data_IF_467158928911
#
_entry.id   IF_467158928911
#
_cell.length_a   1.000
_cell.length_b   1.000
_cell.length_c   1.000
_cell.angle_alpha   90.00
_cell.angle_beta   90.00
_cell.angle_gamma   90.00
#
_symmetry.space_group_name_H-M   'P 1'
#
loop_
_entity.id
_entity.type
_entity.pdbx_description
1 polymer ?
#
# COMPACT_ATOMS: atom_id res chain seq x y z
N UNK A 1 6.50 3.16 -18.87
CA UNK A 1 4.94 2.02 -19.43
C UNK A 1 4.38 1.75 -18.66
N UNK A 2 4.19 2.36 -16.89
CA UNK A 2 4.03 1.05 -16.05
C UNK A 2 3.32 2.40 -14.35
N UNK A 3 2.40 2.88 -15.07
CA UNK A 3 2.06 3.69 -13.98
C UNK A 3 0.36 2.94 -13.63
N UNK A 4 -0.42 2.99 -13.78
CA UNK A 4 -1.66 2.36 -14.09
C UNK A 4 -1.65 0.70 -13.47
N UNK A 5 -0.48 0.34 -13.90
CA UNK A 5 -0.62 -1.34 -12.95
C UNK A 5 -0.49 -1.56 -12.09
N UNK A 6 1.26 -1.02 -11.11
CA UNK A 6 1.23 -0.75 -9.87
C UNK A 6 -0.42 -0.29 -8.94
N UNK A 7 -0.89 0.66 -9.69
CA UNK A 7 -1.79 1.41 -8.85
C UNK A 7 -2.71 0.18 -8.67
N UNK A 8 -3.13 -0.72 -10.24
CA UNK A 8 -4.05 -1.52 -9.65
C UNK A 8 -3.82 -2.46 -9.11
N UNK A 9 -2.59 -3.47 -8.73
CA UNK A 9 -2.26 -3.99 -7.56
C UNK A 9 -2.30 -3.75 -6.25
N UNK A 10 -1.81 -2.35 -5.96
CA UNK A 10 -1.95 -1.70 -4.62
C UNK A 10 -3.24 -1.97 -4.41
N UNK A 11 -4.45 -1.51 -4.69
CA UNK A 11 -5.78 -1.43 -4.72
C UNK A 11 -6.31 -2.87 -4.47
N UNK A 12 -5.90 -3.64 -5.29
CA UNK A 12 -5.95 -4.94 -5.21
C UNK A 12 -5.88 -5.87 -3.87
N UNK A 13 -4.75 -5.67 -3.20
CA UNK A 13 -4.03 -6.19 -1.85
C UNK A 13 -4.70 -5.15 -1.07
N UNK A 14 -5.06 -3.41 -0.85
CA UNK A 14 -5.65 -2.95 0.05
C UNK A 14 -7.30 -3.32 0.03
N UNK A 15 -7.68 -3.56 -1.03
CA UNK A 15 -9.18 -4.46 -0.55
C UNK A 15 -8.83 -5.68 -0.26
N UNK A 16 -7.76 -6.23 -0.88
CA UNK A 16 -7.48 -8.25 -0.33
C UNK A 16 -7.81 -8.04 1.34
N UNK A 17 -6.59 -6.95 2.09
CA UNK A 17 -6.53 -6.54 3.42
C UNK A 17 -7.64 -6.00 3.82
N UNK A 18 -7.92 -5.37 3.82
CA UNK A 18 -10.03 -5.16 4.08
C UNK A 18 -10.55 -5.93 4.21
N UNK A 19 -10.53 -6.55 3.35
CA UNK A 19 -11.10 -8.21 3.38
C UNK A 19 -11.34 -9.15 4.52
N UNK A 20 -9.73 -9.75 4.59
CA UNK A 20 -9.11 -10.28 5.18
C UNK A 20 -9.70 -9.84 6.83
N UNK A 21 -9.13 -8.41 7.23
CA UNK A 21 -9.40 -7.63 8.21
C UNK A 21 -10.62 -7.49 8.96
N UNK A 22 -11.87 -7.71 7.77
CA UNK A 22 -13.29 -7.36 8.24
C UNK A 22 -14.16 -8.94 8.39
N UNK A 23 -13.75 -9.31 7.61
CA UNK A 23 -14.12 -10.89 6.73
C UNK A 23 -14.16 -12.14 7.93
N UNK A 24 -12.20 -12.53 7.68
CA UNK A 24 -11.40 -13.53 8.17
C UNK A 24 -11.43 -12.17 9.68
N UNK A 25 -10.84 -11.29 10.54
CA UNK A 25 -10.67 -11.02 11.47
C UNK A 25 -8.71 -11.37 11.76
N UNK A 26 -8.59 -11.89 10.71
CA UNK A 26 -6.82 -12.09 10.40
C UNK A 26 -5.95 -10.45 10.24
N UNK A 27 -6.03 -9.89 11.21
CA UNK A 27 -5.00 -8.96 10.93
C UNK A 27 -3.69 -9.07 10.76
N UNK A 28 -3.39 -10.46 10.76
CA UNK A 28 -1.84 -10.75 10.03
C UNK A 28 -1.42 -10.59 8.77
N UNK A 29 -2.89 -11.84 8.01
CA UNK A 29 -2.71 -11.97 6.49
C UNK A 29 -3.38 -10.59 6.23
N UNK A 30 -4.16 -9.61 6.85
CA UNK A 30 -4.62 -8.65 6.35
C UNK A 30 -3.20 -7.24 6.33
N UNK A 31 -2.62 -7.33 7.27
CA UNK A 31 -1.62 -6.41 7.09
C UNK A 31 -0.21 -7.02 6.71
N UNK A 32 0.21 -8.48 6.42
CA UNK A 32 0.64 -8.92 5.10
C UNK A 32 0.24 -8.32 3.62
N UNK A 33 -1.23 -8.24 3.15
CA UNK A 33 -1.71 -8.11 2.35
C UNK A 33 -1.58 -7.12 1.63
N UNK A 34 -1.62 -5.29 2.76
CA UNK A 34 -1.51 -4.61 2.86
C UNK A 34 -0.16 -3.43 2.87
N UNK A 35 0.61 -4.82 3.41
CA UNK A 35 2.09 -4.55 2.86
C UNK A 35 2.97 -4.30 2.28
N UNK A 36 2.32 -5.93 0.88
CA UNK A 36 2.29 -6.30 -0.25
C UNK A 36 2.12 -5.40 -1.17
N UNK A 37 0.93 -4.60 -0.95
CA UNK A 37 0.57 -3.52 -1.64
C UNK A 37 1.34 -2.14 -1.80
N UNK A 38 1.71 -1.76 -0.49
CA UNK A 38 2.50 -0.52 -0.38
C UNK A 38 4.31 -0.68 -0.60
N UNK A 39 4.29 -2.38 -1.21
CA UNK A 39 5.51 -2.41 -1.56
C UNK A 39 5.16 -2.11 -3.62
N UNK A 40 4.15 -2.33 -3.49
CA UNK A 40 3.70 -2.23 -5.43
C UNK A 40 2.78 -0.01 -5.31
N UNK A 41 3.75 0.39 -5.16
CA UNK A 41 3.60 2.10 -4.98
C UNK A 41 2.83 2.70 -5.63
N UNK A 42 1.44 2.81 -5.24
CA UNK A 42 0.13 3.52 -6.02
C UNK A 42 0.71 4.69 -6.86
N UNK A 43 1.88 5.55 -6.58
CA UNK A 43 2.66 7.03 -7.25
C UNK A 43 2.78 6.65 -8.28
N UNK A 44 4.36 6.71 -8.26
CA UNK A 44 5.30 6.87 -9.24
C UNK A 44 6.69 5.85 -8.98
N UNK A 45 6.57 4.87 -9.38
CA UNK A 45 8.52 4.11 -8.47
C UNK A 45 9.49 4.56 -8.79
N UNK A 46 9.41 5.25 -10.66
CA UNK A 46 10.09 6.09 -11.21
C UNK A 46 10.50 7.52 -10.46
N UNK A 47 9.73 7.77 -9.79
CA UNK A 47 10.00 9.48 -9.15
C UNK A 47 11.06 8.84 -7.37
N UNK A 48 12.68 9.28 -7.68
CA UNK A 48 13.08 9.29 -6.36
C UNK A 48 12.60 9.92 -5.21
N UNK A 49 12.76 9.30 -4.05
CA UNK A 49 11.92 9.35 -2.51
C UNK A 49 12.21 11.36 -2.62
N UNK A 50 13.10 11.53 -2.91
CA UNK A 50 13.73 13.34 -2.41
C UNK A 50 12.36 13.95 -3.33
N UNK A 51 12.28 13.89 -4.43
CA UNK A 51 11.24 14.56 -5.40
C UNK A 51 10.09 14.02 -5.34
N UNK A 52 9.48 13.44 -4.23
CA UNK A 52 7.85 12.87 -3.97
C UNK A 52 7.55 14.09 -3.07
N UNK A 53 6.64 15.01 -3.49
CA UNK A 53 5.43 15.80 -2.20
C UNK A 53 5.32 15.37 -1.37
N UNK A 54 5.43 16.18 0.03
CA UNK A 54 5.46 15.62 1.18
C UNK A 54 4.22 15.18 1.76
N UNK A 55 3.24 14.86 1.03
CA UNK A 55 1.78 14.37 1.16
C UNK A 55 1.93 12.70 1.12
N UNK A 56 2.58 12.58 -0.49
CA UNK A 56 2.89 11.26 -0.98
C UNK A 56 3.38 10.38 0.36
N UNK A 57 4.64 10.63 0.31
CA UNK A 57 5.65 10.16 1.64
C UNK A 57 4.92 9.98 2.73
N UNK A 58 4.21 11.13 3.38
CA UNK A 58 3.10 10.88 4.42
C UNK A 58 2.18 10.06 4.07
N UNK A 59 1.36 9.84 3.33
CA UNK A 59 0.68 8.50 2.96
C UNK A 59 1.12 7.36 3.37
N UNK A 60 2.46 6.94 2.45
CA UNK A 60 3.31 6.14 2.45
C UNK A 60 3.71 5.71 3.76
N UNK A 61 3.96 6.56 4.54
CA UNK A 61 4.90 6.53 6.16
C UNK A 61 3.28 6.14 7.21
N UNK A 62 2.30 6.88 6.92
CA UNK A 62 1.12 6.79 8.06
C UNK A 62 0.68 4.87 7.53
N UNK A 63 0.35 4.69 6.23
CA UNK A 63 -0.09 3.15 5.71
C UNK A 63 0.90 2.11 6.43
N UNK A 64 2.11 2.87 6.66
CA UNK A 64 3.44 1.68 6.63
C UNK A 64 2.86 1.57 8.10
N UNK A 65 2.82 2.60 9.35
CA UNK A 65 2.48 2.65 10.38
C UNK A 65 1.04 1.72 10.49
N UNK A 66 0.10 1.75 10.18
CA UNK A 66 -1.10 1.02 10.01
C UNK A 66 -0.68 -0.62 9.99
N UNK A 67 0.40 -0.64 8.67
CA UNK A 67 0.68 -2.27 9.25
C UNK A 67 1.38 -2.90 9.59
N UNK A 68 2.59 -1.49 10.11
CA UNK A 68 3.28 -2.32 11.29
C UNK A 68 2.69 -2.29 13.05
N UNK A 69 1.89 -1.43 12.91
CA UNK A 69 1.29 -1.56 14.25
C UNK A 69 0.27 -2.44 14.75
#
# INVERSE_FOLDING_TARGET
MKTSFNKFLYIGFLLLGLFQAIVSKDYMQATASMGIGLAFDPFNPEQKWNDRPTWQKAVLIIHLALVAA
#
